data_IF_739298233399
#
_entry.id   IF_739298233399
#
_cell.length_a   1.000
_cell.length_b   1.000
_cell.length_c   1.000
_cell.angle_alpha   90.00
_cell.angle_beta   90.00
_cell.angle_gamma   90.00
#
_symmetry.space_group_name_H-M   'P 1'
#
loop_
_entity.id
_entity.type
_entity.pdbx_description
1 polymer ?
#
# COMPACT_ATOMS: atom_id res chain seq x y z
N UNK A 1 -0.91 20.62 16.53
CA UNK A 1 -0.96 20.64 15.26
C UNK A 1 -2.27 20.16 14.30
N UNK A 2 -2.34 20.32 13.39
CA UNK A 2 -3.81 19.86 12.17
C UNK A 2 -4.25 18.49 12.49
N UNK A 3 -3.24 17.59 12.81
CA UNK A 3 -3.66 16.18 13.32
C UNK A 3 -2.95 15.44 14.14
N UNK A 4 -3.33 16.33 15.72
CA UNK A 4 -3.34 15.83 17.07
C UNK A 4 -4.14 14.44 16.91
N UNK A 5 -3.66 13.49 17.56
CA UNK A 5 -4.00 12.06 17.88
C UNK A 5 -3.27 11.15 16.63
N UNK A 6 -2.84 11.63 15.82
CA UNK A 6 -2.76 10.78 14.60
C UNK A 6 -1.01 9.95 15.34
N UNK A 7 -1.12 9.11 15.56
CA UNK A 7 0.19 8.62 15.56
C UNK A 7 0.48 7.59 14.32
N UNK A 8 1.93 7.65 14.07
CA UNK A 8 2.81 6.85 13.25
C UNK A 8 2.96 5.34 13.71
N UNK A 9 2.56 4.21 13.05
CA UNK A 9 3.06 2.71 13.71
C UNK A 9 4.16 2.65 13.22
N UNK A 10 5.16 1.80 14.22
CA UNK A 10 6.41 2.45 14.44
C UNK A 10 6.74 1.06 13.17
N UNK A 11 5.97 0.29 12.90
CA UNK A 11 6.13 -0.72 11.92
C UNK A 11 5.77 -0.24 10.36
N UNK A 12 5.30 0.97 10.10
CA UNK A 12 5.21 1.62 8.73
C UNK A 12 6.05 2.43 8.47
N UNK A 13 6.92 2.92 8.06
CA UNK A 13 8.36 3.60 7.82
C UNK A 13 8.15 4.68 7.15
N UNK A 14 7.19 4.71 5.90
CA UNK A 14 7.20 5.64 4.47
C UNK A 14 5.85 6.33 4.64
N UNK A 15 6.49 7.79 4.14
CA UNK A 15 5.38 9.19 3.91
C UNK A 15 5.37 9.11 2.50
N UNK A 16 4.47 8.98 1.70
CA UNK A 16 4.14 9.15 0.18
C UNK A 16 3.94 10.47 0.10
N UNK A 17 4.10 11.11 -0.92
CA UNK A 17 3.36 12.33 -1.53
C UNK A 17 2.75 11.87 -2.81
N UNK A 18 1.35 12.47 -3.09
CA UNK A 18 0.70 12.90 -3.95
C UNK A 18 -0.37 13.47 -4.17
N UNK A 19 -0.41 14.41 -5.13
CA UNK A 19 -1.37 15.13 -5.99
C UNK A 19 -2.03 16.19 -4.60
N UNK A 20 -0.15 16.88 -4.25
CA UNK A 20 -0.20 17.91 -3.20
C UNK A 20 -0.31 17.43 -1.78
N UNK A 21 -0.82 16.19 -1.68
CA UNK A 21 -1.16 15.88 -0.34
C UNK A 21 -0.51 14.34 -0.19
N UNK A 22 0.27 14.57 1.54
CA UNK A 22 0.91 13.37 2.51
C UNK A 22 0.15 12.26 2.87
N UNK A 23 0.13 11.27 2.24
CA UNK A 23 -0.14 9.84 3.08
C UNK A 23 0.57 8.78 3.66
N UNK A 24 -0.25 8.03 4.49
CA UNK A 24 0.30 7.24 5.22
C UNK A 24 -0.38 5.96 6.04
N UNK A 25 -0.01 4.99 6.66
CA UNK A 25 -0.68 4.17 7.05
C UNK A 25 -0.89 4.87 8.69
N UNK A 26 -2.00 4.39 9.29
CA UNK A 26 -2.21 4.31 10.62
C UNK A 26 -2.84 2.84 11.44
N UNK A 27 -2.43 2.56 12.38
CA UNK A 27 -3.51 1.38 13.10
C UNK A 27 -4.01 2.46 13.98
N UNK A 28 -5.51 1.96 14.11
CA UNK A 28 -6.52 2.95 15.03
C UNK A 28 -6.38 1.73 16.38
N UNK A 29 -6.18 2.39 17.52
CA UNK A 29 -6.32 2.02 18.36
C UNK A 29 -7.64 1.50 19.14
N UNK A 30 -8.38 0.56 18.97
CA UNK A 30 -9.91 0.60 19.46
C UNK A 30 -9.69 -1.33 19.99
N UNK A 31 -11.23 -1.42 20.60
CA UNK A 31 -11.29 -2.66 21.38
C UNK A 31 -11.72 -3.71 19.82
N UNK A 32 -12.22 -3.22 19.01
CA UNK A 32 -12.17 -4.39 17.71
C UNK A 32 -10.60 -4.27 16.90
N UNK A 33 -9.73 -5.17 16.97
CA UNK A 33 -8.59 -5.48 16.54
C UNK A 33 -8.47 -4.81 15.21
N UNK A 34 -7.60 -4.06 15.30
CA UNK A 34 -5.91 -3.53 14.47
C UNK A 34 -6.76 -3.43 12.95
N UNK A 35 -7.66 -2.59 13.00
CA UNK A 35 -8.02 -1.84 11.88
C UNK A 35 -7.39 -0.76 11.29
N UNK A 36 -6.72 -0.67 10.15
CA UNK A 36 -5.51 0.35 9.86
C UNK A 36 -6.17 1.34 8.68
N UNK A 37 -5.90 2.33 8.75
CA UNK A 37 -6.48 3.27 7.87
C UNK A 37 -5.31 4.04 7.26
N UNK A 38 -6.07 4.39 5.85
CA UNK A 38 -4.88 5.70 5.47
C UNK A 38 -5.16 7.28 5.63
N UNK A 39 -4.38 7.77 6.01
CA UNK A 39 -4.49 9.28 6.35
C UNK A 39 -3.94 9.94 5.60
N UNK A 40 -4.16 11.27 5.14
CA UNK A 40 -4.05 11.99 4.21
C UNK A 40 -3.81 13.55 4.59
N UNK A 41 -2.74 13.80 5.04
CA UNK A 41 -2.39 15.47 4.57
C UNK A 41 -2.17 16.23 3.58
N UNK A 42 -3.46 17.23 3.10
CA UNK A 42 -3.64 17.94 2.46
C UNK A 42 -2.80 19.32 2.78
N UNK A 43 -1.82 19.38 1.76
CA UNK A 43 -0.78 20.43 2.15
C UNK A 43 -1.07 21.90 1.52
N UNK A 44 -1.97 22.20 0.80
CA UNK A 44 -2.73 23.37 0.11
C UNK A 44 -3.73 23.85 1.70
N UNK A 45 -4.74 23.17 2.16
CA UNK A 45 -5.85 23.36 2.67
C UNK A 45 -5.30 22.78 4.33
N UNK A 46 -4.38 22.10 4.72
CA UNK A 46 -3.79 21.56 5.85
C UNK A 46 -4.94 20.61 6.39
N UNK A 47 -5.54 20.20 5.72
CA UNK A 47 -6.73 18.77 5.93
C UNK A 47 -6.31 17.84 6.09
N UNK A 48 -6.55 16.92 7.37
CA UNK A 48 -6.35 15.47 7.38
C UNK A 48 -7.81 15.08 6.78
N UNK A 49 -7.68 13.59 5.75
CA UNK A 49 -8.74 13.03 5.51
C UNK A 49 -8.49 11.49 5.78
N UNK A 50 -9.52 10.67 6.27
CA UNK A 50 -9.27 9.37 6.29
C UNK A 50 -9.75 8.49 5.58
N UNK A 51 -9.24 7.40 4.86
CA UNK A 51 -9.66 6.24 4.18
C UNK A 51 -9.24 4.81 4.99
N UNK A 52 -10.01 4.21 4.36
CA UNK A 52 -10.23 2.27 4.90
C UNK A 52 -8.63 2.06 3.61
N UNK A 53 -8.21 0.84 4.19
CA UNK A 53 -7.13 0.36 3.62
C UNK A 53 -8.51 -0.65 2.27
N UNK A 54 -7.72 -1.23 1.24
CA UNK A 54 -8.93 -1.55 -0.07
C UNK A 54 -8.93 -3.40 0.66
N UNK A 55 -8.51 -3.61 1.99
CA UNK A 55 -8.65 -5.05 2.09
C UNK A 55 -9.13 -5.17 3.72
N UNK A 56 -10.39 -5.95 3.23
CA UNK A 56 -11.04 -6.36 4.50
C UNK A 56 -10.48 -7.82 4.84
N UNK A 57 -9.14 -7.73 6.16
CA UNK A 57 -9.21 -8.89 6.02
C UNK A 57 -8.53 -8.53 7.71
N UNK A 58 -9.43 -9.50 7.79
CA UNK A 58 -9.38 -9.31 9.58
C UNK A 58 -7.69 -10.35 9.96
N UNK A 59 -6.86 -9.75 10.93
CA UNK A 59 -5.20 -9.81 11.02
C UNK A 59 -4.07 -10.11 9.80
N UNK A 60 -4.12 -9.08 9.58
CA UNK A 60 -3.53 -8.57 8.44
C UNK A 60 -2.36 -8.00 9.45
N UNK A 61 -1.10 -8.23 9.26
CA UNK A 61 0.49 -7.69 10.39
C UNK A 61 0.85 -6.38 9.19
N UNK A 62 1.15 -4.99 9.91
CA UNK A 62 1.24 -4.17 9.14
C UNK A 62 2.65 -4.30 8.62
N UNK A 63 3.63 -4.97 8.90
CA UNK A 63 4.56 -5.67 8.84
C UNK A 63 4.77 -6.10 7.40
N UNK A 64 3.25 -6.72 6.55
CA UNK A 64 3.20 -7.29 5.33
C UNK A 64 2.83 -6.14 4.44
N UNK A 65 2.19 -4.98 4.83
CA UNK A 65 1.72 -3.65 4.31
C UNK A 65 2.89 -3.37 3.77
N UNK A 66 3.12 -3.05 2.40
CA UNK A 66 4.15 -2.14 1.72
C UNK A 66 2.97 -0.92 0.19
N UNK A 67 4.11 0.43 0.56
CA UNK A 67 2.60 1.16 -0.07
C UNK A 67 3.82 2.44 -0.95
N UNK A 68 3.08 2.94 -1.93
CA UNK A 68 4.29 3.43 -2.98
C UNK A 68 3.53 4.78 -3.78
N UNK A 69 3.76 4.93 -4.30
CA UNK A 69 3.51 5.76 -5.81
C UNK A 69 3.82 5.00 -6.99
N UNK A 70 2.87 4.18 -7.49
CA UNK A 70 3.46 3.67 -8.76
C UNK A 70 2.63 4.50 -9.62
N UNK A 71 2.92 4.94 -10.37
CA UNK A 71 3.28 5.92 -11.21
C UNK A 71 2.44 6.99 -11.00
N UNK A 72 0.58 7.81 -11.20
CA UNK A 72 0.45 8.15 -10.59
C UNK A 72 -1.15 8.31 -9.89
N UNK A 73 -0.73 6.79 -9.11
CA UNK A 73 -1.43 5.78 -8.28
C UNK A 73 -1.08 6.17 -7.47
N UNK A 74 -1.64 6.09 -5.81
CA UNK A 74 -1.64 5.46 -4.40
C UNK A 74 -1.48 3.56 -4.70
N UNK A 75 -0.45 3.12 -4.23
CA UNK A 75 -0.57 1.52 -4.21
C UNK A 75 -0.44 0.96 -3.02
N UNK A 76 -0.89 0.13 -2.71
CA UNK A 76 -0.67 -0.18 -1.34
C UNK A 76 -0.45 -2.26 -2.05
N UNK A 77 0.58 -3.01 -1.50
CA UNK A 77 0.84 -4.59 -1.83
C UNK A 77 0.50 -5.03 -0.79
N UNK A 78 -0.13 -6.19 -0.18
CA UNK A 78 0.19 -6.89 0.92
C UNK A 78 0.63 -7.97 0.54
N UNK A 79 2.06 -8.70 1.43
CA UNK A 79 2.96 -9.43 1.17
C UNK A 79 2.45 -10.75 2.21
N UNK A 80 1.90 -11.59 1.65
CA UNK A 80 1.73 -13.02 2.59
C UNK A 80 2.88 -13.84 2.27
N UNK A 81 3.73 -13.63 3.83
CA UNK A 81 4.93 -14.63 3.38
C UNK A 81 4.91 -16.22 2.96
N UNK A 82 5.20 -16.98 2.38
CA UNK A 82 5.29 -18.25 1.36
C UNK A 82 3.32 -18.28 1.18
N UNK A 83 2.51 -17.47 0.68
CA UNK A 83 1.16 -17.32 0.33
C UNK A 83 1.24 -16.62 -0.23
N UNK A 84 0.56 -15.11 -0.88
CA UNK A 84 0.28 -14.53 -1.85
C UNK A 84 0.80 -13.14 -1.78
N UNK A 85 1.41 -12.36 -2.75
CA UNK A 85 1.31 -11.26 -3.05
C UNK A 85 0.36 -10.92 -3.73
N UNK A 86 -0.99 -9.54 -3.24
CA UNK A 86 -1.88 -8.65 -3.52
C UNK A 86 -0.98 -7.38 -3.81
N UNK A 87 -1.43 -6.62 -4.60
CA UNK A 87 -1.38 -5.10 -5.25
C UNK A 87 -2.84 -4.53 -5.55
N UNK A 88 -3.11 -3.08 -4.84
CA UNK A 88 -4.12 -2.54 -4.93
C UNK A 88 -3.47 -0.87 -5.47
N UNK A 89 -4.17 -0.29 -6.59
CA UNK A 89 -4.17 0.72 -7.05
C UNK A 89 -5.46 1.66 -6.38
N UNK A 90 -5.40 2.91 -5.88
CA UNK A 90 -6.08 3.66 -6.26
C UNK A 90 -6.22 4.49 -7.25
N UNK A 91 -7.56 4.52 -8.67
CA UNK A 91 -7.36 4.69 -9.45
C UNK A 91 -7.61 6.33 -9.24
N UNK A 92 -8.47 7.04 -8.91
CA UNK A 92 -8.91 8.17 -8.28
C UNK A 92 -8.30 9.01 -7.09
N UNK A 93 -7.15 9.45 -6.88
CA UNK A 93 -6.64 9.88 -5.71
C UNK A 93 -7.88 10.30 -4.69
N UNK A 94 -7.82 9.64 -3.10
CA UNK A 94 -8.69 10.18 -2.45
C UNK A 94 -10.38 9.53 -2.09
N UNK A 95 -10.23 8.82 -3.44
CA UNK A 95 -11.52 7.99 -3.97
C UNK A 95 -11.67 6.37 -3.22
N UNK A 96 -12.69 6.28 -2.28
CA UNK A 96 -12.31 4.66 -1.74
C UNK A 96 -12.66 3.59 -2.72
N UNK A 97 -13.72 3.91 -3.52
CA UNK A 97 -14.48 3.02 -4.66
C UNK A 97 -13.55 2.60 -5.52
N UNK A 98 -12.25 3.79 -5.83
CA UNK A 98 -11.58 3.89 -6.87
C UNK A 98 -10.61 2.52 -6.73
N UNK A 99 -10.14 2.24 -5.73
CA UNK A 99 -9.44 0.90 -5.94
C UNK A 99 -9.57 -0.65 -6.40
N UNK A 100 -8.56 -0.97 -6.87
CA UNK A 100 -8.55 -1.84 -7.51
C UNK A 100 -7.34 -2.85 -8.11
N UNK A 101 -7.50 -3.72 -7.73
CA UNK A 101 -7.19 -4.98 -7.98
C UNK A 101 -5.96 -4.65 -8.72
N UNK A 102 -4.80 -4.51 -8.83
CA UNK A 102 -3.61 -4.47 -9.90
C UNK A 102 -2.70 -5.74 -9.75
N UNK A 103 -2.47 -6.31 -9.12
CA UNK A 103 -2.47 -8.01 -9.62
C UNK A 103 -2.20 -8.82 -8.25
N UNK A 104 -2.11 -10.19 -8.21
CA UNK A 104 -2.86 -11.26 -7.17
C UNK A 104 -1.72 -12.32 -7.62
N UNK A 105 -0.72 -12.61 -7.05
CA UNK A 105 0.71 -13.61 -7.34
C UNK A 105 0.89 -14.85 -6.28
N UNK A 106 0.59 -15.98 -6.41
CA UNK A 106 0.85 -16.50 -5.65
C UNK A 106 2.39 -16.74 -5.19
N UNK A 107 2.94 -16.25 -4.20
CA UNK A 107 4.49 -16.45 -3.74
C UNK A 107 4.71 -18.25 -3.57
N UNK A 108 5.40 -18.48 -3.80
CA UNK A 108 5.94 -19.72 -3.99
C UNK A 108 6.63 -19.81 -2.10
N UNK A 109 7.49 -21.05 -1.67
CA UNK A 109 8.02 -21.12 -0.44
C UNK A 109 9.43 -20.08 -0.28
N UNK A 110 9.73 -19.52 -1.52
CA UNK A 110 11.50 -19.35 -2.01
C UNK A 110 11.01 -17.62 -1.82
N UNK A 111 10.05 -17.25 -1.48
CA UNK A 111 9.83 -15.54 -2.11
C UNK A 111 9.04 -14.98 -1.05
N UNK A 112 9.76 -13.55 -0.15
CA UNK A 112 9.11 -12.74 0.65
C UNK A 112 8.38 -12.01 0.46
N UNK A 113 8.61 -11.34 -1.04
CA UNK A 113 7.18 -10.12 -1.24
C UNK A 113 7.96 -9.93 -2.47
N UNK A 114 6.44 -9.36 -3.53
CA UNK A 114 6.47 -8.95 -4.81
C UNK A 114 6.06 -7.52 -4.72
N UNK A 115 7.07 -6.40 -5.05
CA UNK A 115 6.42 -5.04 -5.39
C UNK A 115 6.54 -4.67 -6.94
N UNK A 116 5.75 -3.40 -7.00
CA UNK A 116 5.45 -2.99 -8.01
C UNK A 116 6.56 -2.03 -8.64
N UNK A 117 7.00 -2.23 -9.63
CA UNK A 117 8.01 -0.90 -9.44
C UNK A 117 7.34 0.58 -10.72
N UNK A 118 7.35 -0.38 -12.11
CA UNK A 118 6.91 0.75 -13.07
C UNK A 118 5.70 -0.13 -13.72
N UNK A 119 4.72 0.48 -14.41
CA UNK A 119 3.99 0.55 -15.72
C UNK A 119 4.48 0.19 -16.95
N UNK A 120 4.54 -0.55 -17.76
CA UNK A 120 4.99 -0.08 -19.28
C UNK A 120 4.69 -0.07 -19.87
N UNK A 121 5.18 0.81 -20.87
CA UNK A 121 5.18 2.15 -21.58
C UNK A 121 3.52 2.07 -22.51
N UNK A 122 2.77 0.89 -22.71
CA UNK A 122 1.83 0.93 -23.31
C UNK A 122 0.28 0.98 -21.88
N UNK A 123 1.19 0.90 -20.90
CA UNK A 123 0.01 0.78 -19.47
C UNK A 123 -0.29 -1.22 -19.08
N UNK A 124 -0.27 -1.62 -20.22
CA UNK A 124 -0.96 -2.70 -19.95
C UNK A 124 -0.29 -3.91 -18.91
N UNK A 125 0.86 -3.71 -18.50
CA UNK A 125 1.68 -4.56 -17.59
C UNK A 125 2.29 -4.03 -16.68
N UNK A 126 2.59 -4.44 -15.49
CA UNK A 126 3.76 -3.85 -14.39
C UNK A 126 4.66 -4.60 -14.27
N UNK A 127 5.52 -4.13 -14.01
CA UNK A 127 7.02 -4.67 -13.54
C UNK A 127 7.01 -4.74 -12.08
N UNK A 128 7.01 -6.04 -11.98
CA UNK A 128 7.47 -6.70 -10.56
C UNK A 128 8.75 -6.97 -10.03
N UNK A 129 9.35 -6.90 -8.93
CA UNK A 129 10.30 -7.01 -8.49
C UNK A 129 9.85 -8.38 -7.34
N UNK A 130 10.74 -9.73 -7.26
CA UNK A 130 10.26 -10.92 -6.56
C UNK A 130 11.56 -10.60 -5.40
N UNK A 131 11.18 -10.34 -4.20
CA UNK A 131 12.14 -10.87 -3.28
C UNK A 131 12.69 -11.98 -2.58
N UNK A 132 13.61 -12.64 -2.68
CA UNK A 132 13.92 -13.32 -2.06
C UNK A 132 15.26 -13.71 -1.00
N UNK A 133 15.81 -13.83 -0.22
CA UNK A 133 17.36 -14.45 0.19
C UNK A 133 18.23 -14.84 -0.81
N UNK A 134 18.53 -15.47 -2.01
CA UNK A 134 18.95 -15.79 -3.30
C UNK A 134 19.53 -15.03 -3.91
N UNK A 135 18.29 -13.98 -4.50
CA UNK A 135 18.50 -13.31 -5.72
C UNK A 135 16.73 -12.64 -6.15
N UNK A 136 17.22 -11.38 -6.23
CA UNK A 136 16.29 -10.57 -6.61
C UNK A 136 15.56 -11.40 -8.46
N UNK A 137 14.36 -11.11 -8.80
CA UNK A 137 13.74 -11.14 -10.15
C UNK A 137 12.83 -10.08 -10.36
N UNK A 138 13.04 -9.97 -11.79
CA UNK A 138 12.42 -9.02 -12.08
C UNK A 138 11.58 -9.84 -13.59
N UNK A 139 10.26 -9.10 -13.48
CA UNK A 139 9.42 -10.18 -14.46
C UNK A 139 8.20 -9.09 -14.88
N UNK A 140 7.46 -8.95 -15.79
CA UNK A 140 6.22 -8.65 -16.12
C UNK A 140 4.73 -9.47 -16.31
N UNK A 141 4.09 -8.95 -15.89
CA UNK A 141 2.53 -9.45 -15.51
C UNK A 141 1.58 -8.04 -16.17
#
# INVERSE_FOLDING_TARGET
MPCDGYGFSEDSDSIVFLDGALSWLMSKESDDADKYMIVTLDLASEKCREFPIPVDRINIDISSLDWEVLGDYLCISVNCFGSRSEAWIMKEYGVTESWSLLYSIDLGPRYDSCKPLVFSKNGKMVLLKMECNDADRFFWV
#
